data_IF_104694515328
#
_entry.id   IF_104694515328
#
_cell.length_a   1.000
_cell.length_b   1.000
_cell.length_c   1.000
_cell.angle_alpha   90.00
_cell.angle_beta   90.00
_cell.angle_gamma   90.00
#
_symmetry.space_group_name_H-M   'P 1'
#
loop_
_entity.id
_entity.type
_entity.pdbx_description
1 polymer ?
#
# COMPACT_ATOMS: atom_id res chain seq x y z
N UNK A 1 5.28 -21.01 -29.26
CA UNK A 1 6.55 -20.58 -28.78
C UNK A 1 6.37 -20.51 -27.20
N UNK A 2 7.58 -21.29 -26.48
CA UNK A 2 8.16 -20.96 -25.22
C UNK A 2 9.40 -19.99 -25.19
N UNK A 3 9.23 -18.76 -24.52
CA UNK A 3 9.96 -17.89 -24.29
C UNK A 3 11.26 -18.90 -23.72
N UNK A 4 12.61 -17.85 -24.20
CA UNK A 4 14.37 -19.01 -23.76
C UNK A 4 14.32 -18.56 -22.20
N UNK A 5 13.73 -19.79 -21.61
CA UNK A 5 14.06 -20.45 -19.71
C UNK A 5 15.09 -19.23 -19.66
N UNK A 6 16.04 -19.25 -20.18
CA UNK A 6 17.11 -18.21 -19.65
C UNK A 6 16.43 -16.69 -19.28
N UNK A 7 15.83 -16.09 -20.34
CA UNK A 7 15.51 -15.15 -20.35
C UNK A 7 14.01 -14.59 -18.69
N UNK A 8 13.64 -15.54 -18.42
CA UNK A 8 12.26 -15.54 -17.79
C UNK A 8 13.28 -15.77 -15.97
N UNK A 9 14.33 -16.39 -16.03
CA UNK A 9 15.53 -16.59 -14.49
C UNK A 9 15.96 -14.87 -14.58
N UNK A 10 16.61 -14.31 -15.83
CA UNK A 10 17.26 -12.99 -15.48
C UNK A 10 16.15 -11.86 -14.81
N UNK A 11 15.04 -12.26 -15.61
CA UNK A 11 14.22 -10.96 -15.13
C UNK A 11 13.90 -11.41 -13.49
N UNK A 12 13.14 -13.02 -13.04
CA UNK A 12 12.97 -12.70 -11.47
C UNK A 12 14.15 -12.59 -10.97
N UNK A 13 14.96 -12.89 -11.10
CA UNK A 13 16.79 -12.77 -9.88
C UNK A 13 16.88 -10.85 -10.30
N UNK A 14 17.04 -10.77 -11.42
CA UNK A 14 17.16 -9.09 -11.28
C UNK A 14 15.64 -8.10 -10.18
N UNK A 15 14.24 -8.90 -10.41
CA UNK A 15 13.25 -8.45 -9.87
C UNK A 15 13.88 -8.75 -8.11
N UNK A 16 13.97 -10.03 -7.84
CA UNK A 16 14.36 -10.60 -6.32
C UNK A 16 15.59 -9.87 -5.77
N UNK A 17 16.31 -9.49 -6.55
CA UNK A 17 17.67 -8.69 -6.36
C UNK A 17 17.12 -7.25 -5.89
N UNK A 18 16.55 -6.77 -6.34
CA UNK A 18 15.62 -5.46 -6.26
C UNK A 18 15.07 -5.00 -5.20
N UNK A 19 14.23 -6.17 -4.69
CA UNK A 19 13.42 -6.40 -3.83
C UNK A 19 14.41 -6.60 -2.35
N UNK A 20 15.05 -7.15 -2.81
CA UNK A 20 16.38 -7.58 -1.47
C UNK A 20 16.90 -6.56 -0.89
N UNK A 21 17.80 -5.65 -2.30
CA UNK A 21 18.21 -4.70 -1.80
C UNK A 21 17.37 -3.04 -1.16
N UNK A 22 16.36 -3.40 -1.54
CA UNK A 22 15.15 -2.37 -0.71
C UNK A 22 14.69 -3.45 0.82
N UNK A 23 14.90 -4.52 0.86
CA UNK A 23 14.91 -5.11 2.55
C UNK A 23 16.08 -4.92 3.38
N UNK A 24 17.08 -4.83 2.16
CA UNK A 24 18.86 -4.42 3.44
C UNK A 24 18.34 -3.25 3.26
N UNK A 25 17.93 -2.16 2.71
CA UNK A 25 17.96 -0.61 2.57
C UNK A 25 16.92 -0.45 4.14
N UNK A 26 15.89 -1.12 3.91
CA UNK A 26 15.18 -0.89 5.04
C UNK A 26 15.83 -1.04 6.28
N UNK A 27 16.55 -2.14 6.84
CA UNK A 27 17.25 -2.30 7.81
C UNK A 27 18.44 -1.10 8.03
N UNK A 28 19.04 -0.69 7.34
CA UNK A 28 19.79 0.63 7.19
C UNK A 28 19.30 2.04 7.30
N UNK A 29 17.77 1.80 7.77
CA UNK A 29 17.00 3.08 7.46
C UNK A 29 17.09 3.73 6.39
N UNK A 30 16.94 3.23 5.14
CA UNK A 30 16.60 3.45 4.02
C UNK A 30 15.17 3.17 3.87
N UNK A 31 14.88 3.96 3.08
CA UNK A 31 13.71 3.85 2.24
C UNK A 31 13.11 2.56 1.30
N UNK A 32 13.25 1.48 1.68
CA UNK A 32 13.79 0.12 0.99
C UNK A 32 12.52 0.13 -0.16
N UNK A 33 11.41 0.42 0.05
CA UNK A 33 10.64 0.23 -0.83
C UNK A 33 10.71 1.65 -2.55
N UNK A 34 11.76 2.72 -2.39
CA UNK A 34 12.09 3.25 -3.26
C UNK A 34 13.36 2.59 -3.94
N UNK A 35 13.78 2.17 -2.81
CA UNK A 35 15.47 1.44 -3.12
C UNK A 35 14.79 0.54 -4.34
N UNK A 36 14.11 -0.47 -4.48
CA UNK A 36 13.51 -1.45 -4.58
C UNK A 36 13.14 -0.99 -6.58
N UNK A 37 12.03 -0.10 -5.77
CA UNK A 37 11.12 0.45 -7.32
C UNK A 37 12.14 1.04 -8.17
N UNK A 38 13.02 1.80 -7.42
CA UNK A 38 14.07 3.00 -8.21
C UNK A 38 15.35 1.83 -9.08
N UNK A 39 15.64 0.58 -8.49
CA UNK A 39 16.50 0.24 -8.95
C UNK A 39 16.07 -1.07 -10.26
N UNK A 40 14.90 -1.34 -10.10
CA UNK A 40 14.16 -2.08 -11.32
C UNK A 40 13.90 -1.26 -12.19
N UNK A 41 13.62 0.06 -12.10
CA UNK A 41 12.89 1.19 -12.57
C UNK A 41 14.10 1.15 -13.83
N UNK A 42 15.25 1.29 -13.40
CA UNK A 42 17.04 1.65 -13.65
C UNK A 42 16.89 0.16 -15.06
N UNK A 43 16.74 -0.92 -14.02
CA UNK A 43 17.32 -1.75 -14.76
C UNK A 43 16.23 -1.89 -16.30
N UNK A 44 14.87 -1.65 -16.18
CA UNK A 44 13.70 -1.86 -17.06
C UNK A 44 13.93 -0.59 -18.47
N UNK A 45 14.42 0.24 -17.91
CA UNK A 45 14.83 2.16 -18.85
C UNK A 45 16.23 1.56 -19.50
N UNK A 46 16.67 0.86 -18.76
CA UNK A 46 18.14 0.31 -19.28
C UNK A 46 18.12 -0.65 -20.66
N UNK A 47 16.94 -1.42 -20.63
CA UNK A 47 16.74 -2.56 -21.64
C UNK A 47 16.80 -3.91 -20.71
N UNK A 48 17.69 -3.96 -19.52
CA UNK A 48 18.29 -5.09 -18.85
C UNK A 48 17.56 -6.10 -18.84
N UNK A 49 15.76 -5.68 -18.28
CA UNK A 49 14.40 -6.32 -18.39
C UNK A 49 13.52 -6.03 -18.83
N UNK A 50 12.49 -6.85 -18.98
CA UNK A 50 11.16 -6.22 -20.20
C UNK A 50 10.24 -5.49 -19.06
N UNK A 51 9.54 -5.08 -19.65
CA UNK A 51 8.12 -3.97 -19.46
C UNK A 51 7.54 -4.93 -19.06
N UNK A 52 7.07 -6.12 -19.44
CA UNK A 52 6.21 -7.18 -18.71
C UNK A 52 6.59 -8.06 -19.13
N UNK A 53 6.23 -9.13 -17.82
CA UNK A 53 6.76 -9.77 -17.78
C UNK A 53 5.75 -11.20 -16.49
N UNK A 54 5.78 -12.23 -16.37
CA UNK A 54 5.30 -13.51 -15.33
C UNK A 54 5.48 -13.30 -14.36
N UNK A 55 6.62 -12.70 -14.07
CA UNK A 55 7.30 -12.08 -12.35
C UNK A 55 6.04 -11.41 -12.12
N UNK A 56 6.39 -9.99 -12.56
CA UNK A 56 5.09 -9.07 -12.37
C UNK A 56 4.18 -9.48 -11.97
N UNK A 57 3.17 -10.07 -12.42
CA UNK A 57 2.07 -11.03 -12.42
C UNK A 57 1.89 -11.52 -11.22
N UNK A 58 2.92 -12.33 -10.92
CA UNK A 58 3.09 -13.31 -9.67
C UNK A 58 3.41 -12.05 -8.56
N UNK A 59 3.84 -11.03 -8.82
CA UNK A 59 4.05 -9.52 -7.51
C UNK A 59 2.95 -9.68 -7.29
N UNK A 60 2.00 -9.46 -8.31
CA UNK A 60 0.65 -8.93 -7.69
C UNK A 60 -0.02 -9.49 -7.00
N UNK A 61 -0.28 -10.73 -7.96
CA UNK A 61 -1.46 -11.64 -7.73
C UNK A 61 -0.93 -13.05 -6.45
N UNK A 62 0.32 -12.95 -6.42
CA UNK A 62 0.81 -13.59 -5.31
C UNK A 62 1.55 -13.04 -4.06
N UNK A 63 2.88 -11.95 -4.13
CA UNK A 63 3.56 -11.50 -3.23
C UNK A 63 2.99 -10.85 -2.40
N UNK A 64 2.08 -9.25 -3.29
CA UNK A 64 1.56 -8.94 -2.43
C UNK A 64 0.31 -9.13 -1.33
N UNK A 65 -0.77 -9.66 -2.34
CA UNK A 65 -1.68 -10.96 -0.96
C UNK A 65 -0.29 -11.33 0.53
N UNK A 66 0.59 -12.19 -0.06
CA UNK A 66 1.52 -12.94 1.12
C UNK A 66 1.87 -11.88 1.87
N UNK A 67 2.43 -10.83 1.34
CA UNK A 67 2.60 -9.59 2.31
C UNK A 67 1.93 -9.12 3.09
N UNK A 68 0.30 -9.11 2.84
CA UNK A 68 -0.64 -8.60 3.74
C UNK A 68 -0.89 -9.93 4.62
N UNK A 69 -0.92 -11.01 4.52
CA UNK A 69 -1.16 -12.03 5.22
C UNK A 69 -0.02 -12.01 6.11
N UNK A 70 1.40 -12.03 6.09
CA UNK A 70 2.36 -12.43 7.12
C UNK A 70 2.53 -10.93 7.77
N UNK A 71 2.30 -9.62 7.51
CA UNK A 71 2.30 -8.57 8.11
C UNK A 71 1.23 -8.65 9.05
N UNK A 72 -0.38 -9.66 8.92
CA UNK A 72 -1.79 -9.42 9.41
C UNK A 72 -0.62 -10.76 11.32
N UNK A 73 -0.12 -11.93 10.34
CA UNK A 73 0.41 -12.62 10.90
C UNK A 73 1.51 -11.87 12.28
N UNK A 74 2.50 -10.83 11.52
CA UNK A 74 3.32 -10.42 12.61
C UNK A 74 2.88 -9.47 13.60
N UNK A 75 1.61 -9.16 13.25
CA UNK A 75 1.23 -7.97 14.34
C UNK A 75 0.34 -8.61 15.35
N UNK A 76 -0.33 -10.01 14.86
CA UNK A 76 -1.07 -10.19 15.64
C UNK A 76 -0.74 -10.88 17.32
N UNK A 77 -1.25 -10.47 18.28
CA UNK A 77 -1.44 -11.31 19.21
C UNK A 77 -1.95 -12.72 19.59
N UNK A 78 -0.41 -13.62 19.02
CA UNK A 78 -1.34 -15.09 19.42
C UNK A 78 -0.78 -15.49 20.70
N UNK A 79 -1.86 -16.49 21.12
CA UNK A 79 -1.40 -17.51 22.63
C UNK A 79 0.07 -17.63 22.81
N UNK A 80 -0.33 -17.30 23.79
CA UNK A 80 1.55 -17.63 24.14
C UNK A 80 2.66 -17.01 24.11
N UNK A 81 2.43 -15.63 22.63
CA UNK A 81 3.30 -14.40 23.46
C UNK A 81 3.02 -14.09 24.47
N UNK A 82 4.53 -13.43 25.02
CA UNK A 82 4.93 -12.87 25.85
C UNK A 82 4.16 -11.47 25.70
N UNK A 83 3.23 -10.72 26.83
CA UNK A 83 2.21 -9.43 26.85
C UNK A 83 3.73 -8.53 26.36
N UNK A 84 3.67 -7.76 25.09
CA UNK A 84 4.41 -7.12 24.64
C UNK A 84 5.19 -6.38 25.65
N UNK A 85 4.43 -5.75 26.46
CA UNK A 85 4.44 -5.06 27.71
C UNK A 85 4.02 -5.80 29.30
N UNK A 86 3.31 -6.07 29.39
CA UNK A 86 2.54 -6.58 30.55
C UNK A 86 1.32 -6.01 30.82
N UNK A 87 0.78 -5.58 29.63
CA UNK A 87 -0.81 -4.21 29.50
C UNK A 87 -1.76 -5.16 29.16
N UNK A 88 -2.71 -4.85 30.44
CA UNK A 88 -4.07 -5.76 30.46
C UNK A 88 -4.51 -5.58 28.93
N UNK A 89 -5.75 -6.34 29.30
CA UNK A 89 -6.05 -6.59 27.91
C UNK A 89 -7.47 -5.54 27.42
N UNK A 90 -8.00 -5.02 28.42
CA UNK A 90 -8.54 -3.62 28.31
C UNK A 90 -7.97 -2.29 27.64
N UNK A 91 -6.30 -2.50 28.31
CA UNK A 91 -5.46 -1.34 27.86
C UNK A 91 -5.24 -1.50 26.25
N UNK A 92 -5.00 -3.10 25.64
CA UNK A 92 -4.67 -3.31 24.21
C UNK A 92 -5.83 -3.12 23.06
N UNK A 93 -7.47 -3.70 24.11
CA UNK A 93 -8.19 -3.16 23.24
C UNK A 93 -8.41 -2.05 22.75
N UNK A 94 -8.23 -0.61 23.70
CA UNK A 94 -8.90 0.63 23.40
C UNK A 94 -7.45 0.92 23.02
N UNK A 95 -6.33 0.52 22.94
CA UNK A 95 -5.12 1.46 21.82
C UNK A 95 -5.52 0.68 20.67
N UNK A 96 -6.54 -0.14 20.22
CA UNK A 96 -6.59 -0.99 19.07
C UNK A 96 -7.91 -0.06 18.17
N UNK A 97 -8.54 0.19 19.16
CA UNK A 97 -10.13 0.89 19.01
C UNK A 97 -9.21 2.58 18.39
N UNK A 98 -8.30 2.84 18.99
CA UNK A 98 -8.04 4.32 19.05
C UNK A 98 -6.89 4.20 17.35
N UNK A 99 -6.29 3.23 17.30
CA UNK A 99 -5.36 2.99 16.13
C UNK A 99 -6.31 3.26 14.86
N UNK A 100 -7.80 2.23 14.90
CA UNK A 100 -8.86 2.38 14.06
C UNK A 100 -9.59 3.29 13.85
N UNK A 101 -9.97 4.20 14.61
CA UNK A 101 -10.49 5.73 14.63
C UNK A 101 -9.73 6.47 13.69
N UNK A 102 -8.06 6.56 14.45
CA UNK A 102 -6.93 6.75 13.77
C UNK A 102 -7.07 7.03 12.68
N UNK A 103 -6.57 5.98 11.97
CA UNK A 103 -6.45 5.26 10.70
C UNK A 103 -7.83 5.53 9.25
N UNK A 104 -8.96 5.39 10.13
CA UNK A 104 -10.05 5.64 9.65
C UNK A 104 -10.22 7.20 9.40
N UNK A 105 -9.99 8.46 10.51
CA UNK A 105 -9.85 9.76 10.43
C UNK A 105 -9.01 9.93 9.13
N UNK A 106 -7.92 9.49 8.99
CA UNK A 106 -6.84 9.47 7.82
C UNK A 106 -7.29 8.94 6.02
N UNK A 107 -8.05 7.98 6.09
CA UNK A 107 -8.24 7.28 5.28
C UNK A 107 -9.54 8.74 4.78
N UNK A 108 -10.91 8.80 5.67
CA UNK A 108 -11.61 10.11 5.30
C UNK A 108 -11.17 11.09 4.79
N UNK A 109 -9.93 11.60 5.33
CA UNK A 109 -9.59 12.83 5.21
C UNK A 109 -8.43 12.69 3.41
N UNK A 110 -8.18 11.38 3.80
CA UNK A 110 -7.93 11.19 1.91
C UNK A 110 -8.51 11.11 1.15
N UNK A 111 -9.56 10.54 1.19
CA UNK A 111 -10.84 10.90 0.10
C UNK A 111 -11.15 11.61 0.01
N UNK A 112 -11.25 12.86 1.14
CA UNK A 112 -11.86 13.82 0.60
C UNK A 112 -10.82 14.75 -0.19
N UNK A 113 -9.28 14.41 -0.43
CA UNK A 113 -7.67 14.82 -0.71
C UNK A 113 -8.47 14.42 -2.47
N UNK A 114 -8.39 12.54 -2.58
CA UNK A 114 -8.81 12.40 -3.65
C UNK A 114 -9.99 13.04 -4.60
N UNK A 115 -11.14 12.79 -3.89
CA UNK A 115 -12.52 14.01 -4.44
C UNK A 115 -11.63 15.20 -4.81
N UNK A 116 -10.96 16.38 -3.98
CA UNK A 116 -10.31 17.34 -4.56
C UNK A 116 -9.77 17.51 -6.03
N UNK A 117 -8.65 16.34 -5.40
CA UNK A 117 -7.77 16.10 -6.58
C UNK A 117 -7.68 15.72 -8.13
N UNK A 118 -9.27 14.95 -8.19
CA UNK A 118 -9.77 14.67 -9.56
C UNK A 118 -10.34 15.53 -9.95
N UNK A 119 -11.41 16.38 -9.11
CA UNK A 119 -12.54 17.76 -9.77
C UNK A 119 -11.23 18.89 -10.19
N UNK A 120 -10.33 18.71 -9.46
CA UNK A 120 -9.47 19.58 -10.31
C UNK A 120 -8.64 19.26 -11.43
N UNK A 121 -8.20 18.09 -11.55
CA UNK A 121 -7.80 17.64 -12.42
C UNK A 121 -8.64 17.64 -13.46
N UNK A 122 -10.07 16.99 -13.28
CA UNK A 122 -11.02 17.42 -14.66
C UNK A 122 -10.98 18.77 -14.46
N UNK A 123 -10.82 19.94 -14.10
CA UNK A 123 -10.73 21.33 -14.45
C UNK A 123 -9.62 21.28 -15.29
N UNK A 124 -8.53 20.97 -15.19
CA UNK A 124 -7.59 21.31 -15.77
C UNK A 124 -7.56 20.56 -16.90
N UNK A 125 -7.90 19.15 -16.87
CA UNK A 125 -8.05 18.70 -18.29
C UNK A 125 -9.00 19.50 -19.34
N UNK A 126 -10.25 20.31 -19.03
CA UNK A 126 -10.67 20.77 -20.10
C UNK A 126 -10.42 22.18 -19.88
N UNK A 127 -9.33 22.81 -19.65
CA UNK A 127 -8.88 23.88 -19.67
C UNK A 127 -7.70 24.03 -20.05
N UNK A 128 -6.41 23.24 -19.53
CA UNK A 128 -4.88 22.87 -20.26
C UNK A 128 -5.27 22.24 -21.75
N UNK A 129 -4.47 23.31 -22.65
CA UNK A 129 -3.25 22.26 -23.65
C UNK A 129 -2.45 21.38 -23.13
N UNK A 130 -3.20 20.36 -23.04
CA UNK A 130 -2.07 18.85 -22.65
C UNK A 130 -1.43 18.45 -23.82
N UNK A 131 0.16 19.09 -24.02
CA UNK A 131 1.12 18.23 -24.46
C UNK A 131 0.70 18.58 -26.02
N UNK A 132 0.53 20.38 -26.51
CA UNK A 132 0.15 20.22 -27.73
C UNK A 132 -0.92 20.01 -28.58
N UNK A 133 -1.91 18.76 -28.01
CA UNK A 133 -2.97 18.26 -28.11
C UNK A 133 -4.18 19.24 -27.06
N UNK A 134 -5.37 18.70 -28.05
CA UNK A 134 -6.88 19.38 -27.50
C UNK A 134 -7.00 19.47 -26.35
N UNK A 135 -7.98 19.77 -26.04
CA UNK A 135 -8.46 20.04 -24.75
C UNK A 135 -9.60 18.41 -24.76
N UNK A 136 -9.39 17.34 -23.41
CA UNK A 136 -10.10 16.68 -23.26
C UNK A 136 -11.35 16.59 -23.49
N UNK A 137 -12.25 16.00 -24.55
CA UNK A 137 -13.50 16.11 -24.44
C UNK A 137 -14.30 15.89 -23.09
N UNK A 138 -15.12 16.84 -22.62
CA UNK A 138 -16.19 16.66 -21.19
C UNK A 138 -16.28 15.34 -20.85
N UNK A 139 -17.04 14.23 -21.70
CA UNK A 139 -17.76 13.42 -21.81
C UNK A 139 -16.20 12.19 -21.23
N UNK A 140 -15.12 12.24 -21.94
CA UNK A 140 -14.49 11.58 -22.06
C UNK A 140 -13.10 12.08 -20.64
N UNK A 141 -13.35 13.07 -19.96
CA UNK A 141 -13.03 13.79 -19.02
C UNK A 141 -13.68 13.33 -17.77
N UNK A 142 -14.56 13.13 -17.77
CA UNK A 142 -15.68 12.85 -16.67
C UNK A 142 -15.50 11.57 -16.88
N UNK A 143 -15.57 10.57 -17.48
CA UNK A 143 -15.24 9.16 -17.61
C UNK A 143 -13.98 8.50 -16.79
N UNK A 144 -12.49 9.52 -16.98
CA UNK A 144 -11.64 9.23 -16.50
C UNK A 144 -11.37 9.82 -15.06
N UNK A 145 -12.40 10.69 -14.94
CA UNK A 145 -12.72 11.26 -13.24
C UNK A 145 -13.21 10.39 -12.39
N UNK A 146 -14.45 9.51 -13.12
CA UNK A 146 -14.33 8.38 -12.43
C UNK A 146 -14.16 7.46 -11.87
N UNK A 147 -13.01 6.30 -13.24
CA UNK A 147 -11.93 5.83 -12.76
C UNK A 147 -10.88 6.14 -12.20
N UNK A 148 -10.58 7.23 -11.93
CA UNK A 148 -9.29 7.77 -11.30
C UNK A 148 -9.48 7.94 -9.82
N UNK A 149 -11.08 8.30 -9.77
CA UNK A 149 -11.60 8.44 -8.42
C UNK A 149 -11.71 7.13 -7.13
N UNK A 150 -12.11 6.19 -8.54
CA UNK A 150 -12.51 4.76 -7.98
C UNK A 150 -11.07 4.09 -7.15
N UNK A 151 -9.73 4.09 -7.98
CA UNK A 151 -8.36 3.78 -7.59
C UNK A 151 -7.89 4.78 -6.22
N UNK A 152 -8.18 5.96 -6.87
CA UNK A 152 -7.87 6.60 -5.24
C UNK A 152 -8.58 6.29 -4.38
N UNK A 153 -9.46 5.63 -4.34
CA UNK A 153 -10.18 5.53 -2.83
C UNK A 153 -10.14 4.12 -2.59
N UNK A 154 -10.07 3.38 -3.59
CA UNK A 154 -10.40 1.76 -3.65
C UNK A 154 -9.28 1.09 -4.48
N UNK A 155 -8.59 1.10 -5.06
CA UNK A 155 -7.84 1.14 -5.29
C UNK A 155 -8.04 0.01 -6.94
N UNK A 156 -7.24 -0.70 -7.65
CA UNK A 156 -7.09 -0.95 -9.00
C UNK A 156 -8.02 -1.89 -9.30
N UNK A 157 -9.04 -2.66 -8.50
CA UNK A 157 -10.10 -3.58 -8.52
C UNK A 157 -11.56 -2.78 -9.02
N UNK A 158 -11.43 -1.43 -8.09
CA UNK A 158 -12.50 -0.26 -8.44
C UNK A 158 -12.45 0.12 -9.77
N UNK A 159 -11.34 0.51 -10.39
CA UNK A 159 -10.88 1.45 -11.37
C UNK A 159 -11.44 0.44 -12.89
N UNK A 160 -11.13 -0.93 -12.73
CA UNK A 160 -11.49 -1.87 -13.80
C UNK A 160 -13.24 -1.88 -13.85
N UNK A 161 -13.92 -1.68 -12.55
CA UNK A 161 -15.11 -1.93 -12.18
C UNK A 161 -15.89 -0.96 -12.68
N UNK A 162 -15.41 0.51 -12.78
CA UNK A 162 -15.62 1.97 -12.97
C UNK A 162 -15.38 2.10 -14.38
N UNK A 163 -14.48 1.54 -14.76
CA UNK A 163 -13.88 1.69 -16.54
C UNK A 163 -15.20 1.14 -17.14
N UNK A 164 -15.35 -0.05 -16.69
CA UNK A 164 -16.37 -0.79 -17.71
C UNK A 164 -18.28 -0.26 -17.44
N UNK A 165 -18.40 -0.02 -16.53
CA UNK A 165 -19.53 0.69 -16.48
C UNK A 165 -19.71 2.05 -17.01
N UNK A 166 -18.77 2.82 -16.51
CA UNK A 166 -18.56 4.11 -17.94
C UNK A 166 -18.27 4.05 -19.17
N UNK A 167 -17.93 3.18 -19.64
CA UNK A 167 -17.68 2.60 -20.70
C UNK A 167 -16.46 3.28 -21.48
N UNK A 168 -15.36 2.86 -20.88
CA UNK A 168 -14.49 4.02 -20.98
C UNK A 168 -13.40 3.21 -22.25
N UNK A 169 -12.79 3.81 -23.55
CA UNK A 169 -12.32 2.76 -24.74
C UNK A 169 -11.19 2.16 -23.92
N UNK A 170 -11.12 1.12 -24.68
CA UNK A 170 -10.02 0.19 -23.86
C UNK A 170 -8.87 0.47 -24.54
N UNK A 171 -8.14 1.35 -25.09
CA UNK A 171 -6.97 2.25 -25.33
C UNK A 171 -6.62 2.89 -24.18
N UNK A 172 -7.88 4.09 -24.05
CA UNK A 172 -7.71 4.94 -22.45
C UNK A 172 -7.34 3.88 -21.21
N UNK A 173 -8.48 2.69 -21.02
CA UNK A 173 -8.42 1.97 -19.82
C UNK A 173 -6.87 1.82 -19.82
N UNK A 174 -6.24 0.65 -20.74
CA UNK A 174 -4.62 0.34 -20.85
C UNK A 174 -3.43 1.25 -20.63
N UNK A 175 -3.84 2.78 -20.93
CA UNK A 175 -3.32 3.58 -20.94
C UNK A 175 -3.17 4.57 -19.46
N UNK A 176 -4.33 4.53 -18.54
CA UNK A 176 -4.44 4.65 -17.86
C UNK A 176 -4.05 4.09 -16.09
N UNK A 177 -4.34 2.55 -16.93
CA UNK A 177 -3.33 1.14 -15.80
C UNK A 177 -2.08 1.69 -15.78
N UNK A 178 -1.15 1.64 -17.08
CA UNK A 178 0.07 1.91 -16.94
C UNK A 178 0.39 3.34 -16.13
N UNK A 179 -0.70 4.43 -16.28
CA UNK A 179 -0.09 5.36 -15.89
C UNK A 179 -0.37 5.54 -14.17
N UNK A 180 -1.20 4.84 -13.86
CA UNK A 180 -1.79 4.75 -12.27
C UNK A 180 -0.64 3.70 -11.48
N UNK A 181 -0.23 2.70 -12.01
CA UNK A 181 0.84 1.91 -11.67
C UNK A 181 2.07 2.46 -11.32
N UNK A 182 2.56 3.92 -12.30
CA UNK A 182 3.83 4.32 -12.33
C UNK A 182 3.33 5.33 -11.39
N UNK A 183 2.60 6.21 -11.57
CA UNK A 183 2.40 6.92 -10.36
C UNK A 183 2.24 6.81 -9.03
N UNK A 184 1.42 5.46 -8.70
CA UNK A 184 1.63 4.79 -7.87
C UNK A 184 2.30 4.48 -6.76
N UNK A 185 3.51 3.86 -7.62
CA UNK A 185 4.82 3.69 -7.42
C UNK A 185 5.70 4.91 -6.74
N UNK A 186 5.72 6.50 -7.12
CA UNK A 186 6.20 6.94 -7.26
C UNK A 186 5.29 7.96 -5.56
N UNK A 187 4.25 7.51 -5.64
CA UNK A 187 3.66 7.56 -4.41
C UNK A 187 4.13 7.08 -3.57
N UNK A 188 4.12 5.51 -3.62
CA UNK A 188 4.94 5.11 -2.17
C UNK A 188 5.91 5.21 -1.93
N UNK A 189 6.80 5.87 -2.89
CA UNK A 189 8.38 6.59 -2.09
C UNK A 189 8.05 7.26 -1.52
N UNK A 190 6.91 8.51 -1.98
CA UNK A 190 6.75 9.51 -1.23
C UNK A 190 6.53 9.46 0.13
N UNK A 191 5.25 8.03 0.59
CA UNK A 191 5.25 7.98 1.60
C UNK A 191 5.77 7.85 2.78
N UNK A 192 6.70 6.58 2.14
CA UNK A 192 8.28 6.05 2.85
C UNK A 192 8.98 7.49 3.37
N UNK A 193 9.10 8.56 2.75
CA UNK A 193 9.77 9.94 2.89
C UNK A 193 9.20 10.20 3.87
N UNK A 194 7.88 10.39 3.81
CA UNK A 194 7.29 11.65 5.04
C UNK A 194 7.19 11.15 5.75
N UNK A 195 6.59 9.67 6.20
CA UNK A 195 7.29 8.59 7.48
C UNK A 195 8.03 8.78 8.10
N UNK A 196 9.33 9.11 7.86
CA UNK A 196 10.55 9.67 8.34
C UNK A 196 11.12 11.34 8.19
N UNK A 197 9.78 11.81 8.32
CA UNK A 197 10.42 13.60 8.02
C UNK A 197 9.19 13.73 8.99
N UNK A 198 10.61 14.74 10.16
CA UNK A 198 10.36 15.06 11.42
C UNK A 198 9.91 16.68 11.15
N UNK A 199 9.73 17.28 9.72
CA UNK A 199 9.06 18.41 9.51
C UNK A 199 7.62 18.00 9.14
N UNK A 200 7.59 17.08 8.36
CA UNK A 200 5.77 16.80 8.06
C UNK A 200 5.56 15.86 9.56
N UNK A 201 5.81 15.78 10.33
CA UNK A 201 5.41 15.36 11.55
C UNK A 201 5.21 16.44 12.65
N UNK A 202 6.09 17.69 12.39
CA UNK A 202 5.77 18.77 13.54
C UNK A 202 4.44 19.83 12.57
N UNK A 203 4.83 19.70 11.25
CA UNK A 203 3.66 20.11 10.25
C UNK A 203 2.15 19.70 10.91
N UNK A 204 2.46 18.09 10.44
CA UNK A 204 0.90 17.74 10.86
C UNK A 204 0.39 18.00 12.52
N UNK A 205 1.11 17.20 13.36
CA UNK A 205 0.77 17.14 14.81
C UNK A 205 0.68 18.09 15.27
N UNK A 206 1.48 19.42 15.02
CA UNK A 206 1.91 20.40 15.93
C UNK A 206 3.16 20.06 16.68
N UNK A 207 3.92 21.49 17.07
CA UNK A 207 4.79 21.04 17.82
C UNK A 207 5.03 20.36 19.16
N UNK A 208 3.61 20.15 20.25
CA UNK A 208 3.47 19.58 21.40
C UNK A 208 3.84 17.98 21.25
N UNK A 209 3.52 17.47 20.25
CA UNK A 209 3.04 16.17 20.29
C UNK A 209 4.67 15.61 19.88
N UNK A 210 5.79 15.78 19.80
CA UNK A 210 6.80 15.60 18.73
C UNK A 210 7.89 14.08 19.90
N UNK A 211 7.37 14.26 21.53
CA UNK A 211 8.10 13.34 22.26
C UNK A 211 7.47 12.02 22.43
N UNK A 212 6.79 11.61 22.09
CA UNK A 212 5.79 10.51 22.02
C UNK A 212 4.90 9.90 21.33
N UNK A 213 5.24 10.28 19.63
CA UNK A 213 4.89 9.45 18.82
C UNK A 213 5.98 9.31 17.69
N UNK A 214 7.53 10.13 18.03
CA UNK A 214 8.61 9.23 17.26
C UNK A 214 8.50 7.28 17.18
N UNK A 215 8.78 7.09 15.82
CA UNK A 215 9.17 5.37 15.54
C UNK A 215 10.20 5.51 16.87
N UNK A 216 9.97 4.31 17.50
CA UNK A 216 11.70 4.07 18.41
C UNK A 216 12.75 4.39 17.44
N UNK A 217 13.74 4.96 17.75
CA UNK A 217 14.83 4.79 16.95
C UNK A 217 15.60 3.29 17.26
N UNK A 218 15.09 2.31 16.16
CA UNK A 218 16.08 1.13 16.21
C UNK A 218 16.78 1.01 17.15
N UNK A 219 17.14 1.24 18.54
CA UNK A 219 18.29 0.85 19.38
C UNK A 219 18.91 -0.20 18.51
N UNK A 220 19.67 -0.30 17.92
CA UNK A 220 20.43 -0.95 17.20
C UNK A 220 20.64 -1.96 18.64
N UNK A 221 19.91 -3.41 18.69
CA UNK A 221 19.57 -4.46 19.65
C UNK A 221 20.96 -5.06 19.93
N UNK A 222 21.62 -4.18 20.86
CA UNK A 222 23.56 -4.00 21.20
C UNK A 222 23.17 -5.38 22.25
N UNK A 223 23.55 -6.47 20.75
CA UNK A 223 23.15 -7.85 20.88
C UNK A 223 24.82 -7.91 22.30
N UNK A 224 24.11 -8.62 23.54
CA UNK A 224 24.96 -9.13 24.76
C UNK A 224 25.90 -9.42 23.64
N UNK A 225 27.05 -8.84 24.41
CA UNK A 225 28.52 -10.05 23.91
C UNK A 225 28.77 -11.34 24.20
N UNK A 226 28.18 -12.58 23.43
CA UNK A 226 27.68 -13.63 24.00
C UNK A 226 26.43 -14.24 22.77
N UNK A 227 27.73 -15.28 21.88
CA UNK A 227 27.25 -16.09 21.17
C UNK A 227 26.18 -15.57 19.77
N UNK A 228 26.47 -16.00 18.91
CA UNK A 228 26.16 -15.93 17.37
C UNK A 228 24.90 -16.03 17.75
N UNK A 229 23.60 -16.10 17.28
CA UNK A 229 22.33 -16.78 17.18
C UNK A 229 22.51 -18.03 16.40
N UNK A 230 21.81 -19.61 16.37
CA UNK A 230 22.03 -20.12 15.76
C UNK A 230 21.19 -19.74 14.40
N UNK A 231 21.32 -20.20 13.06
CA UNK A 231 20.32 -19.83 11.92
C UNK A 231 19.28 -20.86 12.31
N UNK A 232 19.48 -21.92 12.29
CA UNK A 232 18.37 -22.54 12.28
C UNK A 232 16.85 -22.18 12.83
N UNK A 233 16.90 -21.97 13.87
CA UNK A 233 15.67 -21.74 14.60
C UNK A 233 14.87 -19.86 13.90
N UNK A 234 15.95 -19.20 13.11
CA UNK A 234 15.29 -18.13 11.99
C UNK A 234 14.79 -18.46 10.66
N UNK A 235 15.57 -19.26 9.91
CA UNK A 235 15.07 -20.68 9.21
C UNK A 235 14.02 -21.05 9.72
N UNK A 236 13.47 -22.34 10.42
CA UNK A 236 12.16 -22.42 10.66
C UNK A 236 11.33 -21.59 11.20
N UNK A 237 11.32 -20.44 11.66
CA UNK A 237 10.31 -19.59 11.59
C UNK A 237 9.88 -18.93 10.26
N UNK A 238 10.73 -18.37 9.43
CA UNK A 238 10.42 -18.42 8.25
C UNK A 238 10.04 -18.97 6.90
N UNK A 239 10.32 -20.02 6.91
CA UNK A 239 9.35 -21.30 6.66
C UNK A 239 8.14 -21.72 6.86
N UNK A 240 7.76 -21.57 8.58
CA UNK A 240 6.86 -22.17 8.93
C UNK A 240 5.79 -20.42 8.62
N UNK A 241 5.88 -19.20 8.53
CA UNK A 241 5.37 -18.39 8.18
C UNK A 241 5.06 -17.97 6.71
N UNK A 242 6.20 -18.68 5.94
CA UNK A 242 5.72 -18.56 4.41
C UNK A 242 4.82 -19.88 4.48
N UNK A 243 4.70 -20.99 4.81
CA UNK A 243 3.55 -21.45 4.45
C UNK A 243 2.28 -21.49 5.29
N UNK A 244 2.31 -20.83 6.21
CA UNK A 244 0.76 -20.17 6.42
C UNK A 244 0.39 -19.12 5.61
N UNK A 245 1.12 -18.21 5.38
CA UNK A 245 0.86 -17.17 4.30
C UNK A 245 0.57 -18.05 3.02
N UNK A 246 1.19 -18.65 2.46
CA UNK A 246 0.41 -19.75 0.89
C UNK A 246 -0.53 -20.24 1.23
N UNK A 247 -0.94 -21.11 2.05
CA UNK A 247 -2.04 -21.72 2.73
C UNK A 247 -2.95 -20.86 2.77
N UNK A 248 -3.01 -19.66 3.41
CA UNK A 248 -4.08 -18.77 3.85
C UNK A 248 -4.37 -17.99 2.14
N UNK A 249 -3.53 -17.89 1.16
CA UNK A 249 -3.44 -17.50 0.18
C UNK A 249 -4.31 -18.45 -0.87
N UNK A 250 -4.23 -19.78 -0.87
CA UNK A 250 -4.60 -20.54 -1.78
C UNK A 250 -5.27 -20.68 -1.35
N UNK A 251 -6.12 -20.81 0.12
CA UNK A 251 -7.43 -20.59 0.57
C UNK A 251 -8.67 -19.45 0.06
N UNK A 252 -8.08 -18.82 0.11
CA UNK A 252 -8.37 -17.26 -0.22
C UNK A 252 -9.33 -17.43 -1.72
N UNK A 253 -8.24 -17.72 -2.73
CA UNK A 253 -8.20 -18.22 -3.82
C UNK A 253 -9.41 -19.22 -4.32
N UNK A 254 -9.58 -20.65 -3.62
CA UNK A 254 -10.34 -21.08 -3.44
C UNK A 254 -11.40 -21.02 -3.16
N UNK A 255 -11.69 -19.80 -2.06
CA UNK A 255 -12.88 -19.56 -1.69
C UNK A 255 -13.53 -18.44 -3.12
N UNK A 256 -12.43 -17.34 -3.92
CA UNK A 256 -12.66 -16.79 -4.53
C UNK A 256 -13.31 -17.36 -5.86
N UNK A 257 -12.59 -18.68 -6.65
CA UNK A 257 -13.15 -19.45 -7.30
C UNK A 257 -14.34 -20.03 -7.11
N UNK A 258 -14.33 -20.30 -5.59
CA UNK A 258 -16.43 -21.07 -5.47
C UNK A 258 -17.37 -20.31 -5.27
N UNK A 259 -16.73 -19.05 -4.57
CA UNK A 259 -18.09 -17.76 -3.92
C UNK A 259 -18.34 -16.89 -5.46
N UNK A 260 -17.44 -17.36 -6.48
CA UNK A 260 -17.54 -15.97 -8.03
C UNK A 260 -17.37 -14.48 -6.90
N UNK A 261 -16.83 -14.27 -5.71
CA UNK A 261 -16.83 -13.45 -5.04
C UNK A 261 -15.27 -12.15 -5.52
N UNK A 262 -15.68 -11.08 -5.44
CA UNK A 262 -15.11 -9.82 -5.08
C UNK A 262 -13.70 -10.17 -4.59
N UNK A 263 -12.13 -9.60 -5.13
CA UNK A 263 -11.24 -9.52 -4.05
C UNK A 263 -10.95 -9.03 -2.95
N UNK A 264 -12.16 -8.88 -2.17
CA UNK A 264 -12.28 -8.21 -1.14
C UNK A 264 -12.46 -9.45 -0.11
N UNK A 265 -13.08 -10.89 -0.44
CA UNK A 265 -13.52 -11.75 0.14
C UNK A 265 -12.18 -12.75 -0.02
N UNK A 266 -11.62 -12.82 -0.81
CA UNK A 266 -10.27 -13.59 -0.86
C UNK A 266 -9.53 -12.96 -0.16
N UNK A 267 -9.39 -11.73 0.16
CA UNK A 267 -8.35 -10.58 1.05
C UNK A 267 -8.84 -10.86 2.34
N UNK A 268 -10.46 -11.08 2.51
CA UNK A 268 -10.72 -11.31 4.22
C UNK A 268 -10.59 -12.51 4.67
N UNK A 269 -10.45 -13.43 3.50
CA UNK A 269 -10.21 -15.30 4.12
C UNK A 269 -8.98 -15.42 4.63
N UNK A 270 -8.27 -14.77 3.67
CA UNK A 270 -6.69 -14.88 3.37
C UNK A 270 -6.47 -14.65 4.96
N UNK A 271 -6.85 -13.44 5.53
CA UNK A 271 -5.91 -12.91 6.55
C UNK A 271 -6.74 -13.82 7.72
N UNK A 272 -8.10 -13.76 7.58
CA UNK A 272 -9.02 -14.78 8.86
C UNK A 272 -8.47 -16.45 8.74
N UNK A 273 -7.77 -16.85 7.54
CA UNK A 273 -7.59 -18.14 7.74
C UNK A 273 -5.92 -18.17 8.36
N UNK A 274 -5.21 -16.83 8.22
CA UNK A 274 -3.60 -17.11 8.70
C UNK A 274 -3.79 -16.78 9.85
N UNK A 275 -4.75 -16.04 10.62
CA UNK A 275 -5.07 -15.77 12.08
C UNK A 275 -5.36 -16.80 12.81
N UNK A 276 -6.53 -17.83 12.43
CA UNK A 276 -6.37 -19.37 12.87
C UNK A 276 -5.56 -20.65 12.80
N UNK A 277 -4.40 -20.20 12.34
CA UNK A 277 -3.64 -21.24 11.74
C UNK A 277 -2.66 -20.82 12.84
N UNK A 278 -2.44 -19.74 13.05
CA UNK A 278 -1.68 -19.32 14.19
C UNK A 278 -1.87 -19.36 15.39
N UNK A 279 -3.10 -19.90 15.79
CA UNK A 279 -4.05 -20.19 17.35
C UNK A 279 -3.88 -21.53 17.36
N UNK A 280 -3.58 -22.18 16.38
CA UNK A 280 -3.59 -24.13 16.38
C UNK A 280 -2.32 -24.30 16.89
N UNK A 281 -1.07 -23.26 16.89
CA UNK A 281 0.46 -23.24 16.74
C UNK A 281 0.90 -23.40 18.90
N UNK A 282 2.05 -23.94 19.16
CA UNK A 282 2.06 -24.06 20.32
C UNK A 282 3.12 -22.31 20.30
N UNK A 283 3.14 -22.40 21.65
CA UNK A 283 3.57 -20.58 21.96
C UNK A 283 4.98 -20.64 21.27
N UNK A 284 5.93 -21.21 21.22
CA UNK A 284 7.33 -21.45 20.68
C UNK A 284 6.88 -21.09 19.20
N UNK A 285 6.30 -21.77 18.33
CA UNK A 285 5.82 -22.52 17.09
C UNK A 285 5.30 -20.75 16.71
N UNK A 286 4.17 -20.27 17.18
CA UNK A 286 3.69 -19.20 17.24
C UNK A 286 4.37 -18.11 17.45
N UNK A 287 5.29 -17.83 18.52
CA UNK A 287 6.62 -16.98 18.17
C UNK A 287 7.50 -16.83 16.72
N UNK A 288 8.21 -17.85 16.76
CA UNK A 288 8.74 -18.40 15.14
C UNK A 288 8.19 -17.43 14.28
N UNK A 289 6.74 -17.99 14.14
CA UNK A 289 6.16 -17.96 13.27
C UNK A 289 5.56 -16.54 12.63
N UNK A 290 5.93 -15.27 13.96
CA UNK A 290 5.79 -13.98 13.96
C UNK A 290 7.03 -13.47 13.48
N UNK A 291 7.81 -14.39 14.13
CA UNK A 291 9.43 -13.30 14.00
C UNK A 291 9.60 -13.99 11.82
N UNK A 292 9.01 -14.67 11.70
CA UNK A 292 9.32 -15.47 10.30
C UNK A 292 8.45 -13.81 9.29
N UNK A 293 7.09 -14.03 9.85
CA UNK A 293 6.42 -13.24 8.83
C UNK A 293 6.35 -12.08 9.06
N UNK A 294 7.01 -11.25 10.35
CA UNK A 294 7.73 -9.78 10.22
C UNK A 294 8.77 -9.31 9.62
N UNK A 295 9.47 -10.49 9.43
CA UNK A 295 10.51 -10.50 8.13
C UNK A 295 10.23 -10.74 6.54
N UNK A 296 9.82 -11.94 6.51
CA UNK A 296 9.04 -11.65 5.29
C UNK A 296 7.65 -10.56 4.83
N UNK A 297 7.17 -10.54 5.24
CA UNK A 297 6.12 -9.28 5.30
C UNK A 297 7.02 -8.38 4.30
N UNK A 298 8.09 -7.48 4.42
CA UNK A 298 8.13 -6.42 4.17
C UNK A 298 9.38 -6.74 2.24
N UNK A 299 9.98 -8.10 2.79
CA UNK A 299 10.42 -8.44 1.37
C UNK A 299 9.53 -8.77 0.52
N UNK A 300 8.17 -9.57 0.32
CA UNK A 300 7.30 -9.96 -0.22
C UNK A 300 6.64 -8.18 -0.66
N UNK A 301 6.33 -7.09 -0.18
CA UNK A 301 6.16 -5.93 -0.54
C UNK A 301 7.37 -5.68 -1.13
N UNK A 302 8.70 -5.56 -1.00
CA UNK A 302 9.89 -5.02 -1.59
C UNK A 302 9.70 -5.78 -3.34
N UNK A 303 9.15 -6.55 -3.02
CA UNK A 303 9.50 -7.86 -4.48
C UNK A 303 7.86 -7.00 -4.75
N UNK A 304 6.78 -6.72 -4.45
CA UNK A 304 5.94 -6.25 -5.25
C UNK A 304 6.62 -4.55 -6.15
N UNK A 305 6.95 -4.00 -5.03
CA UNK A 305 7.84 -2.58 -5.56
C UNK A 305 8.82 -2.54 -6.87
N UNK A 306 9.43 -3.68 -6.77
CA UNK A 306 10.22 -3.34 -7.71
C UNK A 306 9.59 -4.18 -8.98
N UNK A 307 8.40 -5.27 -8.91
CA UNK A 307 7.97 -5.54 -9.80
C UNK A 307 7.23 -3.85 -10.66
N UNK A 308 6.65 -3.25 -9.64
CA UNK A 308 6.00 -1.71 -10.16
C UNK A 308 6.94 -1.08 -10.52
N UNK A 309 8.05 -0.88 -10.31
CA UNK A 309 9.56 -0.03 -11.11
C UNK A 309 9.92 -0.47 -12.61
N UNK A 310 8.94 -1.98 -12.87
CA UNK A 310 9.73 -2.33 -14.01
C UNK A 310 9.00 -1.71 -15.01
N UNK A 311 7.53 -1.78 -14.96
CA UNK A 311 6.19 -0.65 -15.53
C UNK A 311 6.13 0.79 -15.52
N UNK A 312 7.35 0.93 -14.87
CA UNK A 312 7.56 2.62 -14.76
C UNK A 312 8.42 3.26 -16.27
N UNK A 313 7.86 3.45 -16.88
CA UNK A 313 9.33 3.50 -18.25
C UNK A 313 7.99 5.00 -18.64
N UNK A 314 9.34 6.53 -18.69
CA UNK A 314 8.86 7.46 -19.03
C UNK A 314 8.50 7.57 -20.54
N UNK A 315 9.32 6.75 -21.37
CA UNK A 315 8.86 6.56 -23.10
C UNK A 315 7.27 5.78 -23.27
N UNK A 316 6.86 5.08 -21.90
CA UNK A 316 5.54 3.91 -22.39
C UNK A 316 4.74 4.73 -21.55
N UNK A 317 4.86 5.92 -21.03
CA UNK A 317 3.60 6.95 -20.14
C UNK A 317 3.81 8.21 -21.18
N UNK A 318 4.75 8.38 -22.04
CA UNK A 318 4.67 9.12 -22.85
C UNK A 318 3.69 9.00 -23.90
N UNK A 319 4.06 7.69 -24.41
CA UNK A 319 3.71 7.27 -25.25
C UNK A 319 1.68 6.73 -24.87
N UNK A 320 1.07 6.48 -24.08
CA UNK A 320 0.47 6.03 -23.36
C UNK A 320 -0.83 7.62 -23.63
N UNK A 321 -0.36 8.66 -23.44
CA UNK A 321 -1.01 9.98 -23.34
C UNK A 321 -0.45 10.68 -22.26
N UNK A 322 0.22 11.67 -22.49
CA UNK A 322 0.74 12.69 -21.95
C UNK A 322 -0.74 13.32 -20.68
N UNK A 323 -1.74 13.19 -21.24
CA UNK A 323 -3.22 13.87 -20.80
C UNK A 323 -3.29 13.01 -19.44
N UNK A 324 -3.25 11.68 -20.01
CA UNK A 324 -3.46 10.85 -18.84
C UNK A 324 -3.10 10.46 -17.66
N UNK A 325 -1.46 10.91 -18.21
CA UNK A 325 -0.28 10.70 -16.74
C UNK A 325 -0.48 12.17 -16.55
N UNK A 326 -0.99 13.27 -16.74
CA UNK A 326 -0.72 14.48 -15.90
C UNK A 326 -2.22 14.55 -15.00
N UNK A 327 -3.57 14.43 -15.81
CA UNK A 327 -4.18 14.03 -14.90
C UNK A 327 -3.94 12.90 -13.48
N UNK A 328 -3.75 11.81 -13.90
CA UNK A 328 -3.41 11.08 -12.49
C UNK A 328 -2.61 11.71 -11.47
N UNK A 329 -1.32 12.14 -12.11
CA UNK A 329 -0.09 12.89 -11.31
C UNK A 329 -0.88 14.30 -10.76
N UNK A 330 -1.71 15.14 -11.58
CA UNK A 330 -2.43 16.47 -11.15
C UNK A 330 -2.85 15.75 -9.75
N UNK A 331 -4.25 15.01 -10.09
CA UNK A 331 -4.81 14.12 -8.94
C UNK A 331 -4.33 13.29 -7.61
N UNK A 332 -3.26 12.90 -8.07
CA UNK A 332 -2.20 12.38 -7.10
C UNK A 332 -1.53 13.46 -5.89
N UNK A 333 -0.63 14.22 -6.57
CA UNK A 333 -0.58 15.12 -5.76
C UNK A 333 -1.04 15.99 -4.82
N UNK A 334 -2.56 16.66 -5.77
CA UNK A 334 -3.73 17.31 -4.85
C UNK A 334 -3.79 16.30 -3.68
N UNK A 335 -4.24 15.41 -4.14
CA UNK A 335 -4.58 13.68 -2.84
C UNK A 335 -3.51 14.41 -1.79
N UNK A 336 -2.65 14.19 -2.03
CA UNK A 336 -1.23 14.29 -0.55
C UNK A 336 -1.32 15.62 -0.32
N UNK A 337 -1.72 16.74 -0.71
CA UNK A 337 -1.45 17.98 -0.50
C UNK A 337 -2.65 18.54 0.70
N UNK A 338 -3.41 18.29 0.21
CA UNK A 338 -5.12 18.27 0.75
C UNK A 338 -5.11 17.35 1.77
N UNK A 339 -4.78 16.26 2.01
CA UNK A 339 -4.87 15.39 2.91
C UNK A 339 -4.31 15.70 3.97
N UNK A 340 -2.90 16.29 3.80
CA UNK A 340 -1.72 16.82 4.65
C UNK A 340 -1.99 18.23 5.38
N UNK A 341 -2.96 19.12 4.29
CA UNK A 341 -3.29 20.26 4.87
C UNK A 341 -4.78 20.01 5.54
N UNK A 342 -5.36 19.43 5.38
CA UNK A 342 -6.90 18.92 6.02
C UNK A 342 -6.12 18.46 7.50
N UNK A 343 -5.43 17.67 7.64
CA UNK A 343 -5.08 16.89 8.74
C UNK A 343 -4.32 18.19 9.57
N UNK A 344 -3.71 19.11 8.70
CA UNK A 344 -2.76 20.00 10.00
C UNK A 344 -3.88 21.14 10.00
N UNK A 345 -4.68 21.44 9.60
CA UNK A 345 -5.27 22.49 10.11
C UNK A 345 -6.71 21.86 11.07
N UNK A 346 -6.90 21.02 10.45
CA UNK A 346 -7.86 20.00 11.63
C UNK A 346 -7.11 20.16 13.40
N UNK A 347 -5.98 19.41 13.11
CA UNK A 347 -5.12 19.41 14.52
C UNK A 347 -4.91 20.83 15.31
N UNK A 348 -5.13 21.90 14.69
CA UNK A 348 -4.84 23.20 14.80
C UNK A 348 -6.15 24.17 15.41
N UNK A 349 -7.33 23.41 14.91
CA UNK A 349 -8.82 24.20 15.05
C UNK A 349 -9.11 24.64 16.83
N UNK A 350 -9.71 25.41 17.04
CA UNK A 350 -10.59 25.75 18.30
C UNK A 350 -10.80 24.32 19.11
N UNK A 351 -10.67 24.57 20.58
CA UNK A 351 -10.78 22.74 21.11
C UNK A 351 -12.62 22.61 21.12
N UNK A 352 -13.12 23.78 20.34
CA UNK A 352 -14.68 23.05 20.61
C UNK A 352 -15.36 22.15 19.76
N UNK A 353 -14.25 22.26 18.35
CA UNK A 353 -13.90 22.00 17.07
C UNK A 353 -13.24 21.06 16.25
N UNK A 354 -12.03 20.93 16.98
CA UNK A 354 -11.05 20.03 16.79
C UNK A 354 -11.06 18.94 17.27
N UNK A 355 -10.91 17.82 16.34
CA UNK A 355 -10.57 16.33 17.29
C UNK A 355 -10.12 16.18 18.48
N UNK A 356 -11.24 15.49 19.14
CA UNK A 356 -10.96 14.87 20.32
C UNK A 356 -9.77 14.15 20.40
N UNK A 357 -8.97 13.89 19.59
CA UNK A 357 -7.61 12.92 19.51
C UNK A 357 -7.12 13.80 18.26
N UNK A 358 -5.67 14.55 18.55
CA UNK A 358 -5.31 14.62 17.19
C UNK A 358 -4.90 13.55 16.12
N UNK A 359 -4.95 14.11 14.88
CA UNK A 359 -4.55 13.13 13.83
C UNK A 359 -3.24 13.08 13.99
N UNK A 360 -2.36 11.50 13.84
CA UNK A 360 -0.99 11.76 13.81
C UNK A 360 -0.38 11.25 12.43
N UNK A 361 0.64 11.60 12.11
CA UNK A 361 1.66 11.55 10.55
C UNK A 361 1.41 10.09 10.17
N UNK A 362 1.72 8.82 11.04
CA UNK A 362 1.54 7.51 10.85
C UNK A 362 -0.01 7.37 10.32
N UNK A 363 -0.85 7.64 11.13
CA UNK A 363 -2.07 7.47 10.86
C UNK A 363 -2.87 7.85 9.26
N UNK A 364 -2.66 9.33 9.23
CA UNK A 364 -2.69 9.38 8.08
C UNK A 364 -2.46 8.94 6.92
N UNK A 365 -0.85 8.91 6.77
CA UNK A 365 -0.29 7.81 6.03
C UNK A 365 -0.63 6.65 5.86
N UNK A 366 -0.85 5.99 6.68
CA UNK A 366 -1.54 4.55 6.55
C UNK A 366 -3.07 4.84 6.10
N UNK A 367 -3.62 5.73 6.27
CA UNK A 367 -5.57 6.14 5.91
C UNK A 367 -5.18 6.06 4.77
N UNK A 368 -4.24 7.13 4.31
CA UNK A 368 -4.05 7.72 2.73
C UNK A 368 -3.58 6.43 1.92
N UNK A 369 -2.44 5.16 2.23
CA UNK A 369 -1.85 4.14 1.66
C UNK A 369 -3.22 3.13 1.55
N UNK A 370 -4.49 3.37 2.83
CA UNK A 370 -5.40 2.62 2.63
C UNK A 370 -6.07 2.88 1.20
N UNK A 371 -6.30 3.97 1.00
CA UNK A 371 -7.27 5.15 -0.28
C UNK A 371 -6.25 4.32 -1.54
N UNK A 372 -5.50 4.99 -1.36
CA UNK A 372 -5.08 4.45 -2.74
C UNK A 372 -4.31 3.05 -3.02
N UNK A 373 -3.51 2.40 -2.24
CA UNK A 373 -2.74 1.41 -2.90
C UNK A 373 -3.83 -0.06 -1.98
N UNK A 374 -4.71 -0.01 -1.27
CA UNK A 374 -5.65 -0.90 -0.94
C UNK A 374 -4.79 -2.18 -0.03
N UNK A 375 -5.52 -2.55 1.00
CA UNK A 375 -5.64 -3.24 2.25
C UNK A 375 -4.00 -3.85 2.26
N UNK A 376 -3.44 -4.91 1.62
CA UNK A 376 -2.27 -5.38 1.01
C UNK A 376 -1.14 -4.51 1.36
N UNK A 377 -1.18 -3.02 0.41
CA UNK A 377 0.25 -2.56 0.61
C UNK A 377 -0.09 -1.54 2.02
N UNK A 378 -0.89 -1.28 2.36
CA UNK A 378 -1.35 -0.32 3.47
C UNK A 378 -0.69 -0.94 4.86
N UNK A 379 -1.37 -2.33 5.03
CA UNK A 379 -1.17 -2.89 6.10
C UNK A 379 0.67 -3.55 6.32
N UNK A 380 0.67 -3.38 5.13
CA UNK A 380 2.69 -3.63 4.86
C UNK A 380 3.61 -3.01 5.19
N UNK A 381 2.66 -1.59 4.43
CA UNK A 381 3.53 0.20 4.55
C UNK A 381 3.41 0.74 6.65
N UNK A 382 2.24 -0.14 7.00
CA UNK A 382 1.96 0.43 8.93
C UNK A 382 3.00 -0.68 9.04
N UNK A 383 3.43 -2.20 8.76
CA UNK A 383 4.29 -2.81 9.89
C UNK A 383 5.46 -2.22 10.41
N UNK A 384 5.97 -1.31 9.67
CA UNK A 384 7.89 -0.86 10.29
C UNK A 384 7.09 0.79 11.02
N UNK A 385 5.69 1.14 10.79
CA UNK A 385 5.46 2.47 11.44
C UNK A 385 4.74 2.29 13.06
N UNK A 386 4.32 1.04 12.98
CA UNK A 386 3.91 0.17 14.08
C UNK A 386 2.68 -0.73 13.75
N UNK A 387 3.09 -1.99 14.41
CA UNK A 387 2.31 -3.21 14.52
C UNK A 387 0.97 -2.84 14.87
N UNK A 388 0.29 -2.17 15.83
CA UNK A 388 -0.68 -1.55 16.00
C UNK A 388 -1.79 -0.87 14.92
N UNK A 389 -1.40 -0.61 14.00
CA UNK A 389 -1.67 0.03 12.77
C UNK A 389 -1.87 -0.63 11.33
N UNK A 390 -1.52 -2.29 11.35
CA UNK A 390 -1.68 -2.98 10.23
C UNK A 390 -2.55 -3.51 10.26
N UNK A 391 -3.61 -3.53 11.14
CA UNK A 391 -5.10 -4.68 10.89
C UNK A 391 -5.88 -3.18 10.64
N UNK A 392 -5.91 -1.99 11.50
CA UNK A 392 -6.93 -1.21 11.16
C UNK A 392 -6.32 -0.68 9.24
N UNK A 393 -5.05 -0.96 9.15
CA UNK A 393 -5.33 -0.36 7.68
C UNK A 393 -5.42 -1.30 6.90
N UNK A 394 -5.41 -2.81 7.10
CA UNK A 394 -6.09 -4.00 6.34
C UNK A 394 -7.59 -3.86 5.72
N UNK A 395 -8.25 -3.11 7.62
CA UNK A 395 -9.45 -3.08 7.29
C UNK A 395 -10.37 -1.40 6.45
N UNK A 396 -9.43 -0.34 7.21
CA UNK A 396 -10.10 0.86 6.04
C UNK A 396 -9.63 0.66 4.46
N UNK A 397 -8.57 -0.37 4.21
CA UNK A 397 -8.62 -1.04 2.65
C UNK A 397 -9.60 -1.34 1.96
N UNK A 398 -9.89 -2.32 3.10
CA UNK A 398 -11.29 -3.10 2.91
C UNK A 398 -12.80 -2.39 2.18
N UNK A 399 -12.54 -1.08 3.15
CA UNK A 399 -13.68 -0.65 3.28
C UNK A 399 -13.41 0.45 1.93
N UNK A 400 -12.34 0.89 1.47
CA UNK A 400 -12.01 1.81 0.41
C UNK A 400 -12.74 0.50 -0.78
N UNK A 401 -12.10 -0.53 -0.96
CA UNK A 401 -13.04 -1.85 -2.45
C UNK A 401 -14.29 -1.23 -2.57
N UNK A 402 -14.85 -1.60 -1.18
CA UNK A 402 -16.43 -1.34 -1.08
C UNK A 402 -17.06 -0.07 -1.25
N UNK A 403 -16.42 1.00 -1.05
CA UNK A 403 -16.93 2.76 -1.38
C UNK A 403 -16.17 3.10 -2.75
N UNK A 404 -15.29 2.51 -2.92
CA UNK A 404 -14.59 3.60 -4.42
C UNK A 404 -15.38 3.41 -5.40
N UNK A 405 -15.79 2.24 -5.75
CA UNK A 405 -16.85 2.11 -7.30
C UNK A 405 -18.33 3.17 -6.57
N UNK A 406 -18.88 2.83 -6.23
CA UNK A 406 -19.86 4.19 -5.73
C UNK A 406 -19.61 5.47 -5.77
N UNK A 407 -18.16 6.01 -5.22
CA UNK A 407 -17.94 7.10 -5.28
C UNK A 407 -17.18 7.46 -6.47
N UNK A 408 -16.52 6.78 -7.66
CA UNK A 408 -15.99 6.61 -8.89
C UNK A 408 -17.36 7.21 -9.71
N UNK A 409 -18.58 5.93 -9.71
CA UNK A 409 -19.58 6.15 -10.30
C UNK A 409 -20.19 7.72 -10.11
N UNK A 410 -20.43 8.12 -8.87
CA UNK A 410 -20.96 9.63 -8.94
C UNK A 410 -20.49 10.51 -9.26
N UNK A 411 -19.26 10.32 -9.07
CA UNK A 411 -18.31 11.71 -9.64
C UNK A 411 -18.34 11.24 -11.14
N UNK A 412 -18.18 10.28 -11.78
CA UNK A 412 -18.35 10.34 -13.48
C UNK A 412 -20.48 10.95 -13.46
N UNK A 413 -21.14 10.99 -13.04
CA UNK A 413 -22.62 11.17 -12.86
C UNK A 413 -22.87 12.54 -12.50
N UNK A 414 -21.66 13.30 -11.87
CA UNK A 414 -21.57 14.34 -11.52
C UNK A 414 -20.99 15.67 -12.48
N UNK A 415 -20.35 15.06 -12.96
CA UNK A 415 -19.07 16.09 -14.29
C UNK A 415 -19.80 15.40 -15.39
N UNK A 416 -20.52 14.87 -16.31
CA UNK A 416 -20.87 14.47 -17.19
C UNK A 416 -21.86 15.71 -17.84
#
# INVERSE_FOLDING_TARGET
MRPPLLGDVRTALATGACGLAGTIAERHSLPGGLVAFAGQCALSNAGAVPAAHAVYEFAWSGALPMSLTLAVLASTCLPGAPERDGAPADKLAADGESALAGVGAGFAIATVGSLVGVAAAFALALHAPVGGARHMPRALAAQVSGAVLATYVGGAANFAEVSERVALPASVVGALAACDIATMGVYFALLSLLARSERARRWIEGGASASASAPPTPKPARAAPGAAPSDAPRATGRALAAACGLLALLAGRSVDAFAGSSTLVAVGTACALGLACARFLPADGARRVRHGAAELAPACLNFFYAAVGASARPAEIAAAGSAGALFLSTALCLHVLVAGAAAAVANRLPPRVRPRRPIRLNELLVGSNAAIGGPSTAAAFAAPLGGRLVVPAAIWGIVGYAVGTLLGVHAWSALR
#
